data_IF_938450256318
#
_entry.id   IF_938450256318
#
_cell.length_a   1.000
_cell.length_b   1.000
_cell.length_c   1.000
_cell.angle_alpha   90.00
_cell.angle_beta   90.00
_cell.angle_gamma   90.00
#
_symmetry.space_group_name_H-M   'P 1'
#
loop_
_entity.id
_entity.type
_entity.pdbx_description
1 polymer ?
#
# COMPACT_ATOMS: atom_id res chain seq x y z
N UNK A 1 -66.17 -49.43 14.20
CA UNK A 1 -65.34 -48.47 14.53
C UNK A 1 -63.71 -48.58 13.86
N UNK A 2 -63.94 -47.60 12.97
CA UNK A 2 -62.39 -47.38 11.84
C UNK A 2 -61.86 -46.24 12.93
N UNK A 3 -60.74 -46.87 13.14
CA UNK A 3 -59.31 -45.43 13.41
C UNK A 3 -58.33 -45.36 11.95
N UNK A 4 -58.85 -44.18 11.79
CA UNK A 4 -58.23 -43.29 10.57
C UNK A 4 -56.44 -42.66 11.34
N UNK A 5 -55.63 -43.75 10.70
CA UNK A 5 -54.08 -43.18 11.31
C UNK A 5 -54.01 -42.26 9.89
N UNK A 6 -53.69 -40.83 10.61
CA UNK A 6 -52.82 -40.06 9.95
C UNK A 6 -51.25 -39.82 9.50
N UNK A 7 -50.77 -39.77 8.82
CA UNK A 7 -49.59 -40.09 8.34
C UNK A 7 -49.21 -38.36 8.22
N UNK A 8 -48.23 -38.28 9.16
CA UNK A 8 -47.76 -36.85 9.24
C UNK A 8 -46.26 -36.38 8.19
N UNK A 9 -46.80 -36.70 7.33
CA UNK A 9 -45.10 -36.29 6.26
C UNK A 9 -44.40 -34.92 6.76
N UNK A 10 -43.20 -35.10 7.29
CA UNK A 10 -42.25 -33.49 7.86
C UNK A 10 -41.38 -33.37 6.21
N UNK A 11 -41.46 -32.64 5.90
CA UNK A 11 -40.76 -31.76 5.05
C UNK A 11 -39.30 -31.58 5.29
N UNK A 12 -38.29 -32.13 5.30
CA UNK A 12 -37.30 -31.26 6.06
C UNK A 12 -36.52 -30.49 4.62
N UNK A 13 -36.93 -29.07 4.68
CA UNK A 13 -35.91 -28.36 3.62
C UNK A 13 -34.73 -27.88 4.31
N UNK A 14 -33.59 -28.22 3.05
CA UNK A 14 -32.57 -28.05 3.38
C UNK A 14 -31.77 -27.03 2.13
N UNK A 15 -31.90 -26.14 3.82
CA UNK A 15 -31.51 -24.89 2.87
C UNK A 15 -29.59 -25.22 2.76
N UNK A 16 -29.26 -24.99 1.65
CA UNK A 16 -27.87 -24.54 0.39
C UNK A 16 -27.39 -23.31 0.79
N UNK A 17 -26.61 -22.95 2.26
CA UNK A 17 -26.23 -21.78 2.25
C UNK A 17 -24.41 -21.73 1.33
N UNK A 18 -25.22 -21.40 -0.15
CA UNK A 18 -24.08 -20.88 -0.54
C UNK A 18 -23.24 -19.37 0.04
N UNK A 19 -22.21 -20.12 0.50
CA UNK A 19 -20.96 -19.58 1.50
C UNK A 19 -20.17 -18.65 0.50
N UNK A 20 -20.77 -17.84 0.15
CA UNK A 20 -19.78 -17.20 -1.40
C UNK A 20 -19.10 -16.52 -0.63
N UNK A 21 -17.80 -16.84 -0.89
CA UNK A 21 -16.49 -15.78 -0.39
C UNK A 21 -16.46 -14.59 -1.32
N UNK A 22 -17.59 -13.89 -1.30
CA UNK A 22 -17.07 -12.69 -1.84
C UNK A 22 -16.08 -11.66 -1.35
N UNK A 23 -14.69 -12.07 -2.16
CA UNK A 23 -13.57 -11.25 -1.27
C UNK A 23 -14.32 -9.58 -0.62
N UNK A 24 -14.23 -8.99 0.13
CA UNK A 24 -15.03 -7.69 0.02
C UNK A 24 -14.17 -6.98 -0.93
N UNK A 25 -14.29 -5.83 -1.38
CA UNK A 25 -13.61 -4.82 -2.13
C UNK A 25 -13.39 -4.02 -1.28
N UNK A 26 -12.09 -3.31 -1.70
CA UNK A 26 -11.12 -2.82 -0.97
C UNK A 26 -11.93 -1.47 -0.73
N UNK A 27 -11.94 -0.60 0.35
CA UNK A 27 -12.61 0.57 0.85
C UNK A 27 -11.46 1.91 0.12
N UNK A 28 -11.25 1.68 -1.31
CA UNK A 28 -10.75 2.69 -1.94
C UNK A 28 -10.68 3.95 -0.95
N UNK A 29 -11.61 5.08 -0.92
CA UNK A 29 -11.81 5.96 -0.34
C UNK A 29 -11.41 6.47 0.84
N UNK A 30 -11.49 5.37 2.04
CA UNK A 30 -11.13 5.67 3.57
C UNK A 30 -9.55 5.41 3.12
N UNK A 31 -8.74 4.38 2.48
CA UNK A 31 -7.96 4.24 2.40
C UNK A 31 -6.61 5.21 2.08
N UNK A 32 -7.32 6.07 0.67
CA UNK A 32 -7.17 7.43 0.42
C UNK A 32 -6.92 8.55 1.16
N UNK A 33 -8.39 8.91 1.58
CA UNK A 33 -8.33 9.66 2.57
C UNK A 33 -7.38 9.59 3.74
N UNK A 34 -7.05 8.57 4.23
CA UNK A 34 -6.08 8.00 5.22
C UNK A 34 -4.88 8.44 4.82
N UNK A 35 -4.03 8.45 3.79
CA UNK A 35 -2.79 8.42 2.98
C UNK A 35 -3.06 9.79 2.87
N UNK A 36 -3.76 10.56 2.21
CA UNK A 36 -3.69 12.06 2.03
C UNK A 36 -3.76 13.38 3.41
N UNK A 37 -4.09 12.58 4.50
CA UNK A 37 -4.04 13.17 6.07
C UNK A 37 -2.68 12.74 6.20
N UNK A 38 -2.07 11.80 5.85
CA UNK A 38 -0.74 11.53 6.33
C UNK A 38 0.54 12.17 5.48
N UNK A 39 -0.24 12.47 4.06
CA UNK A 39 0.79 13.35 3.61
C UNK A 39 0.69 14.67 4.05
N UNK A 40 -0.42 14.91 4.43
CA UNK A 40 -1.01 16.67 5.20
C UNK A 40 0.10 16.51 6.23
N UNK A 41 0.23 15.70 7.14
CA UNK A 41 0.83 15.89 8.36
C UNK A 41 2.27 15.36 8.45
N UNK A 42 2.83 15.03 7.28
CA UNK A 42 4.48 14.54 7.02
C UNK A 42 4.74 15.95 6.51
N UNK A 43 4.24 17.10 5.98
CA UNK A 43 4.63 18.27 5.31
C UNK A 43 5.15 19.20 6.09
N UNK A 44 6.29 18.85 7.35
CA UNK A 44 7.01 19.41 7.95
C UNK A 44 8.34 20.13 7.52
N UNK A 45 9.02 21.10 8.11
CA UNK A 45 10.43 21.01 7.99
C UNK A 45 11.38 20.31 7.80
N UNK A 46 11.73 20.29 6.50
CA UNK A 46 12.70 19.20 5.98
C UNK A 46 12.07 17.62 5.17
N UNK A 47 10.56 18.17 5.52
CA UNK A 47 10.00 17.32 3.82
C UNK A 47 10.09 17.98 2.07
N UNK A 48 10.94 17.32 1.87
CA UNK A 48 10.84 17.02 0.17
C UNK A 48 10.12 17.26 -1.07
N UNK A 49 8.95 15.85 -0.43
CA UNK A 49 7.61 15.75 -1.09
C UNK A 49 7.25 15.26 -0.32
N UNK A 50 6.09 14.40 -0.89
CA UNK A 50 5.44 13.22 -0.86
C UNK A 50 4.33 12.31 -2.26
N UNK A 51 4.68 11.13 -1.82
CA UNK A 51 3.25 10.41 -2.82
C UNK A 51 2.59 9.56 -2.15
N UNK A 52 1.73 8.82 -3.15
CA UNK A 52 1.03 7.70 -2.59
C UNK A 52 -0.02 7.11 -3.87
N UNK A 53 0.58 5.89 -4.07
CA UNK A 53 -0.35 5.09 -4.92
C UNK A 53 -1.06 3.90 -4.18
N UNK A 54 -1.92 3.55 -5.27
CA UNK A 54 -3.07 2.13 -5.15
C UNK A 54 -2.25 0.45 -5.28
N UNK A 55 -2.37 -0.04 -4.75
CA UNK A 55 -1.78 -1.55 -5.15
C UNK A 55 -3.10 -2.39 -5.30
N UNK A 56 -3.25 -3.29 -5.90
CA UNK A 56 -4.04 -3.96 -6.31
C UNK A 56 -3.67 -5.36 -5.92
N UNK A 57 -4.62 -6.47 -5.81
CA UNK A 57 -4.36 -8.12 -5.96
C UNK A 57 -3.90 -8.18 -7.05
N UNK A 58 -2.92 -8.86 -7.64
CA UNK A 58 -2.56 -9.32 -8.99
C UNK A 58 -2.19 -8.16 -9.91
N UNK A 59 -1.83 -7.32 -9.53
CA UNK A 59 -1.41 -5.53 -10.38
C UNK A 59 0.03 -6.86 -10.55
N UNK A 60 0.58 -6.97 -11.71
CA UNK A 60 1.84 -7.54 -12.13
C UNK A 60 2.44 -6.07 -13.35
N UNK A 61 2.63 -5.01 -12.27
CA UNK A 61 3.09 -3.99 -12.62
C UNK A 61 4.75 -4.26 -12.97
N UNK A 62 5.28 -3.62 -13.75
CA UNK A 62 6.75 -3.88 -14.27
C UNK A 62 7.38 -3.20 -13.15
N UNK A 63 8.21 -3.72 -12.59
CA UNK A 63 9.53 -3.18 -12.13
C UNK A 63 9.65 -1.52 -12.72
N UNK A 64 9.73 -0.31 -11.56
CA UNK A 64 9.92 1.00 -12.28
C UNK A 64 8.62 1.73 -12.58
N UNK A 65 7.08 0.71 -12.71
CA UNK A 65 6.05 1.81 -12.95
C UNK A 65 5.52 2.34 -11.80
N UNK A 66 6.46 2.68 -10.72
CA UNK A 66 5.84 3.60 -9.06
C UNK A 66 5.79 5.05 -9.50
N UNK A 67 5.26 5.10 -8.56
CA UNK A 67 5.23 7.04 -8.25
C UNK A 67 6.84 7.74 -8.17
N UNK A 68 6.49 8.43 -8.79
CA UNK A 68 8.22 8.94 -9.33
C UNK A 68 8.10 10.69 -8.53
N UNK A 69 9.15 11.16 -7.72
CA UNK A 69 9.15 12.37 -7.41
C UNK A 69 10.56 12.92 -7.93
N UNK A 70 10.65 14.18 -8.87
CA UNK A 70 11.77 14.50 -9.26
C UNK A 70 11.87 15.99 -8.03
N UNK A 71 13.19 15.82 -8.19
CA UNK A 71 13.62 16.94 -7.70
C UNK A 71 14.22 18.31 -8.16
N UNK A 72 14.28 19.39 -7.87
CA UNK A 72 14.50 20.69 -8.86
C UNK A 72 16.12 21.24 -8.75
N UNK A 73 16.76 19.86 -8.36
CA UNK A 73 18.51 20.20 -8.36
C UNK A 73 18.71 18.71 -7.24
N UNK A 74 20.10 18.86 -6.96
CA UNK A 74 20.58 17.87 -6.16
C UNK A 74 20.49 17.58 -4.31
N UNK A 75 19.92 16.70 -4.00
CA UNK A 75 18.80 16.91 -2.82
C UNK A 75 19.56 15.90 -1.86
N UNK A 76 20.14 15.86 -0.85
CA UNK A 76 20.59 15.05 0.14
C UNK A 76 19.09 14.20 1.07
N UNK A 77 18.74 13.30 0.87
CA UNK A 77 17.56 12.05 1.16
C UNK A 77 17.85 11.25 2.46
N UNK A 78 17.54 11.96 3.58
CA UNK A 78 17.53 11.21 4.91
C UNK A 78 16.91 10.25 5.55
N UNK A 79 15.84 9.93 5.14
CA UNK A 79 14.95 9.15 5.27
C UNK A 79 13.68 9.64 4.35
N UNK A 80 13.34 8.47 4.44
CA UNK A 80 12.03 7.98 3.78
C UNK A 80 10.68 7.37 4.74
N UNK A 81 9.86 8.26 5.22
CA UNK A 81 8.78 7.86 6.17
C UNK A 81 7.77 7.08 5.13
N UNK A 82 7.31 5.57 5.02
CA UNK A 82 6.47 4.79 4.25
C UNK A 82 5.29 4.24 5.28
N UNK A 83 3.64 4.13 4.90
CA UNK A 83 2.94 3.59 5.54
C UNK A 83 1.92 3.09 4.23
N UNK A 84 1.39 1.97 4.65
CA UNK A 84 0.22 1.09 4.04
C UNK A 84 -1.11 1.21 4.82
N UNK A 85 -2.36 1.62 4.12
CA UNK A 85 -3.55 1.62 4.19
C UNK A 85 -4.43 0.76 3.63
N UNK A 86 -5.25 -0.68 4.47
CA UNK A 86 -5.80 -1.82 3.43
C UNK A 86 -5.75 -2.87 4.19
N UNK A 87 -5.64 -4.03 3.68
CA UNK A 87 -5.57 -5.29 3.91
C UNK A 87 -4.31 -5.72 3.59
N UNK A 88 -3.43 -6.88 4.38
CA UNK A 88 -1.87 -7.56 3.64
C UNK A 88 -0.66 -6.73 4.55
N UNK A 89 -0.19 -6.88 3.70
CA UNK A 89 1.22 -6.56 3.45
C UNK A 89 1.96 -6.39 2.11
N UNK A 90 2.88 -5.32 1.88
CA UNK A 90 3.40 -4.44 0.72
C UNK A 90 4.58 -4.54 0.87
N UNK A 91 5.18 -5.52 -0.32
CA UNK A 91 6.73 -5.29 -0.37
C UNK A 91 7.14 -3.84 -1.23
N UNK A 92 7.19 -3.10 -0.55
CA UNK A 92 8.08 -1.87 -1.36
C UNK A 92 9.26 -1.53 -1.72
N UNK A 93 9.19 -0.99 -2.93
CA UNK A 93 10.56 -0.64 -3.30
C UNK A 93 10.99 0.98 -3.53
N UNK A 94 12.15 1.20 -3.31
CA UNK A 94 12.40 2.54 -3.23
C UNK A 94 13.86 2.51 -3.97
N UNK A 95 13.76 3.63 -4.82
CA UNK A 95 15.03 3.81 -5.83
C UNK A 95 15.06 5.19 -5.97
N UNK A 96 16.30 5.28 -5.65
CA UNK A 96 16.64 7.19 -6.12
C UNK A 96 17.86 7.07 -7.05
N UNK A 97 17.66 8.24 -8.00
CA UNK A 97 18.88 8.30 -9.16
C UNK A 97 19.85 9.49 -9.00
N UNK A 98 20.97 9.30 -8.65
CA UNK A 98 21.88 10.59 -8.38
C UNK A 98 22.90 10.15 -9.83
N UNK A 99 23.51 11.30 -9.88
CA UNK A 99 24.83 11.39 -11.04
C UNK A 99 25.72 10.44 -11.42
N UNK A 100 25.58 9.38 -10.22
CA UNK A 100 26.52 8.32 -10.52
C UNK A 100 26.20 6.66 -10.84
N UNK A 101 24.70 6.62 -10.65
CA UNK A 101 24.03 5.63 -11.04
C UNK A 101 22.50 5.68 -10.62
N UNK A 102 21.92 4.59 -9.76
CA UNK A 102 21.33 4.37 -8.91
C UNK A 102 21.27 4.11 -7.59
N UNK A 103 20.59 4.35 -6.25
CA UNK A 103 20.65 3.27 -4.79
C UNK A 103 19.03 2.68 -4.96
N UNK A 104 19.23 1.47 -4.68
CA UNK A 104 17.51 1.26 -3.80
C UNK A 104 17.51 0.34 -2.73
N UNK A 105 16.53 0.49 -2.12
CA UNK A 105 15.80 -0.89 -1.07
C UNK A 105 14.77 -1.57 -1.57
N UNK A 106 14.70 -2.36 -0.81
CA UNK A 106 13.26 -3.67 -0.77
C UNK A 106 13.03 -3.25 0.96
N UNK A 107 11.49 -2.87 1.29
CA UNK A 107 11.33 -3.66 2.47
C UNK A 107 9.32 -4.00 2.59
N UNK A 108 9.68 -5.08 3.65
CA UNK A 108 7.71 -5.15 3.68
C UNK A 108 7.05 -3.78 4.52
N UNK A 109 5.51 -4.01 4.27
CA UNK A 109 5.41 -3.18 4.95
C UNK A 109 3.74 -3.24 5.69
N UNK A 110 3.59 -3.98 6.82
CA UNK A 110 1.64 -4.16 7.02
C UNK A 110 0.83 -3.32 6.71
N UNK A 111 0.04 -2.95 6.13
CA UNK A 111 -0.77 -2.34 5.76
C UNK A 111 -2.14 -2.36 6.68
N UNK A 112 -1.59 -1.60 8.01
CA UNK A 112 -2.16 -1.31 9.13
C UNK A 112 -2.25 0.10 9.46
N UNK A 113 -2.03 0.72 9.12
CA UNK A 113 -1.46 2.18 8.91
C UNK A 113 -0.63 2.63 9.92
N UNK A 114 0.70 1.59 10.21
CA UNK A 114 1.72 2.18 10.95
C UNK A 114 2.71 2.90 10.38
N UNK A 115 3.46 3.52 10.61
CA UNK A 115 4.45 4.03 9.84
C UNK A 115 5.73 3.36 9.89
N UNK A 116 6.37 2.97 8.52
CA UNK A 116 7.80 2.45 8.61
C UNK A 116 8.29 3.11 8.21
N UNK A 117 10.03 3.26 8.83
CA UNK A 117 11.36 4.85 8.44
C UNK A 117 11.90 3.64 7.67
N UNK A 118 12.51 3.83 6.73
CA UNK A 118 13.58 3.81 5.89
C UNK A 118 14.37 4.69 5.45
N UNK A 119 15.90 4.32 5.45
CA UNK A 119 16.89 4.76 5.13
C UNK A 119 17.74 4.47 3.55
N UNK A 120 17.90 5.15 2.46
CA UNK A 120 18.56 4.68 1.68
C UNK A 120 19.53 4.15 1.65
N UNK A 121 20.53 3.46 1.51
CA UNK A 121 21.70 3.00 1.26
C UNK A 121 23.03 4.82 0.58
N UNK A 122 24.31 4.15 1.01
CA UNK A 122 25.06 5.60 0.07
C UNK A 122 25.12 5.12 -0.80
N UNK A 123 25.51 6.05 -1.95
CA UNK A 123 24.94 7.96 -2.06
C UNK A 123 23.70 8.27 -1.20
N UNK A 124 23.34 8.87 -0.57
CA UNK A 124 22.40 9.65 -0.24
C UNK A 124 22.00 10.77 -0.55
N UNK A 125 23.40 11.65 -1.67
CA UNK A 125 23.70 13.11 -1.90
C UNK A 125 23.09 13.15 -3.26
N UNK A 126 22.58 13.98 -3.50
CA UNK A 126 22.90 14.37 -5.10
C UNK A 126 21.75 13.55 -5.72
N UNK A 127 20.48 13.07 -4.89
CA UNK A 127 19.66 12.64 -5.57
C UNK A 127 18.73 13.51 -6.42
N UNK A 128 18.60 13.34 -7.58
CA UNK A 128 17.30 13.96 -8.32
C UNK A 128 16.13 13.32 -8.30
N UNK A 129 16.24 12.19 -8.41
CA UNK A 129 14.61 11.27 -8.08
C UNK A 129 14.47 10.18 -7.41
N UNK A 130 13.38 9.84 -7.21
CA UNK A 130 12.92 8.76 -6.20
C UNK A 130 11.84 8.45 -6.81
N UNK A 131 12.12 6.99 -6.66
CA UNK A 131 10.94 6.10 -7.21
C UNK A 131 10.41 5.02 -6.10
N UNK A 132 8.58 5.26 -5.83
CA UNK A 132 8.62 4.43 -4.97
C UNK A 132 7.63 3.51 -6.16
N UNK A 133 7.61 2.06 -5.43
CA UNK A 133 6.89 1.36 -5.85
C UNK A 133 6.39 -0.04 -5.05
N UNK A 134 5.21 -0.76 -5.26
CA UNK A 134 4.49 -1.30 -4.51
C UNK A 134 3.93 -2.65 -4.91
N UNK A 135 4.30 -3.60 -4.45
CA UNK A 135 3.22 -5.13 -4.72
C UNK A 135 2.82 -5.65 -3.47
N UNK A 136 1.43 -5.63 -3.77
CA UNK A 136 0.55 -6.16 -2.89
C UNK A 136 1.12 -7.77 -2.11
N UNK A 137 1.15 -8.17 -1.31
CA UNK A 137 1.59 -9.82 -0.99
C UNK A 137 0.24 -9.87 0.44
N UNK A 138 -0.59 -10.51 -0.12
CA UNK A 138 -1.61 -11.16 0.37
C UNK A 138 -2.96 -9.32 0.17
N UNK A 139 -4.11 -9.92 0.91
CA UNK A 139 -5.38 -8.94 1.04
C UNK A 139 -5.71 -8.97 -0.25
N UNK A 140 -6.89 -7.19 -0.54
CA UNK A 140 -7.21 -7.56 -1.69
C UNK A 140 -7.31 -6.04 -2.73
N UNK A 141 -6.43 -4.62 -1.73
CA UNK A 141 -6.05 -3.67 -2.35
C UNK A 141 -5.43 -3.17 -0.76
N UNK A 142 -4.99 -1.95 -1.10
CA UNK A 142 -4.03 -0.93 -0.01
C UNK A 142 -4.12 0.52 -0.85
N UNK A 143 -3.53 1.36 -0.25
CA UNK A 143 -3.04 2.26 -0.66
C UNK A 143 -1.49 2.62 -0.15
N UNK A 144 -0.18 2.63 -0.42
CA UNK A 144 0.68 3.25 0.28
C UNK A 144 0.93 5.04 0.10
N UNK A 145 0.88 5.29 1.03
CA UNK A 145 1.71 6.83 1.21
C UNK A 145 3.17 7.09 1.33
N UNK A 146 4.12 7.93 1.33
CA UNK A 146 5.62 8.03 1.45
C UNK A 146 5.62 9.40 1.83
N UNK A 147 6.37 10.07 2.42
CA UNK A 147 6.69 11.23 2.78
C UNK A 147 8.75 11.22 2.54
N UNK A 148 8.96 11.88 2.00
CA UNK A 148 10.76 11.84 1.98
C UNK A 148 10.96 13.41 2.76
N UNK A 149 11.83 12.89 3.79
CA UNK A 149 12.79 13.73 3.97
C UNK A 149 14.12 14.11 4.19
N UNK A 150 14.57 15.62 4.44
CA UNK A 150 15.86 15.58 3.28
C UNK A 150 16.61 17.29 3.35
N UNK A 151 17.07 17.47 2.47
CA UNK A 151 17.71 18.55 2.05
C UNK A 151 17.87 18.93 0.94
N UNK A 152 17.59 20.31 0.67
CA UNK A 152 17.86 20.72 -0.92
C UNK A 152 19.46 21.05 -1.22
N UNK A 153 20.19 20.36 -1.98
CA UNK A 153 21.84 21.41 -1.95
C UNK A 153 21.63 22.60 -2.92
#
# INVERSE_FOLDING_TARGET
MRRTRAVLAIAVAAAVSASGCTTAEPDWDAAQARADAFLESGGGAGALGGASGRMSAGDDRAPGEGTTLTFPGPTRVDLIELVCFGDGEAAMSVEAQHSGGSVGLETDVVCDGEPTRVKLPDPRDRITEVTLDGVLRGGSGAVFAAVIEGEVG
#
